data_IF_732290234221
#
_entry.id   IF_732290234221
#
_cell.length_a   1.000
_cell.length_b   1.000
_cell.length_c   1.000
_cell.angle_alpha   90.00
_cell.angle_beta   90.00
_cell.angle_gamma   90.00
#
_symmetry.space_group_name_H-M   'P 1'
#
loop_
_entity.id
_entity.type
_entity.pdbx_description
1 polymer ?
#
# COMPACT_ATOMS: atom_id res chain seq x y z
N UNK A 1 -13.91 -3.29 11.64
CA UNK A 1 -12.38 -2.38 11.55
C UNK A 1 -12.63 -2.42 10.24
N UNK A 2 -11.67 -1.51 9.61
CA UNK A 2 -11.65 -0.97 7.86
C UNK A 2 -10.04 -1.62 7.56
N UNK A 3 -10.66 -2.19 6.49
CA UNK A 3 -9.72 -2.68 5.76
C UNK A 3 -8.70 -1.16 4.75
N UNK A 4 -9.57 0.11 5.28
CA UNK A 4 -8.51 1.08 4.53
C UNK A 4 -8.11 2.09 5.67
N UNK A 5 -6.89 2.46 5.13
CA UNK A 5 -6.05 3.81 6.15
C UNK A 5 -5.80 4.98 5.41
N UNK A 6 -6.28 5.68 5.79
CA UNK A 6 -5.72 7.32 5.20
C UNK A 6 -4.89 8.08 6.06
N UNK A 7 -4.09 8.24 4.16
CA UNK A 7 -2.66 8.60 4.83
C UNK A 7 -2.22 10.06 3.93
N UNK A 8 -1.31 10.48 4.79
CA UNK A 8 -0.93 11.79 3.43
C UNK A 8 -0.15 12.26 2.57
N UNK A 9 0.83 11.40 2.29
CA UNK A 9 1.59 10.81 1.18
C UNK A 9 1.75 8.91 1.07
N UNK A 10 1.53 8.51 -0.29
CA UNK A 10 2.12 7.25 -0.69
C UNK A 10 3.39 7.15 -0.90
N UNK A 11 3.92 5.58 0.20
CA UNK A 11 4.79 5.51 -0.77
C UNK A 11 5.11 4.85 -0.99
N UNK A 12 6.55 4.32 -1.56
CA UNK A 12 6.90 3.83 -2.85
C UNK A 12 6.59 2.13 -2.09
N UNK A 13 6.56 1.67 -3.41
CA UNK A 13 6.29 -0.09 -3.34
C UNK A 13 8.00 -0.68 -2.63
N UNK A 14 7.91 -0.76 -1.68
CA UNK A 14 9.10 -1.74 -1.37
C UNK A 14 9.88 -2.61 -2.45
N UNK A 15 8.86 -3.63 -3.13
CA UNK A 15 9.04 -5.19 -4.09
C UNK A 15 9.74 -4.29 -5.18
N UNK A 16 8.75 -3.43 -5.89
CA UNK A 16 9.72 -2.66 -6.95
C UNK A 16 10.76 -2.08 -7.20
N UNK A 17 11.08 -1.22 -5.75
CA UNK A 17 12.44 -0.66 -5.68
C UNK A 17 13.29 -1.17 -5.57
N UNK A 18 13.36 -2.17 -5.36
CA UNK A 18 14.28 -3.47 -5.46
C UNK A 18 14.33 -4.48 -6.57
N UNK A 19 13.66 -4.09 -7.42
CA UNK A 19 13.84 -4.73 -9.14
C UNK A 19 13.96 -3.81 -9.89
N UNK A 20 13.85 -2.83 -9.99
CA UNK A 20 13.80 -2.02 -11.14
C UNK A 20 14.20 0.04 -10.37
N UNK A 21 15.15 0.31 -10.38
CA UNK A 21 14.61 2.07 -9.84
C UNK A 21 13.56 2.80 -10.45
N UNK A 22 12.16 2.40 -10.86
CA UNK A 22 10.64 2.80 -10.86
C UNK A 22 10.60 2.61 -9.55
N UNK A 23 10.40 4.27 -9.28
CA UNK A 23 9.67 4.69 -7.98
C UNK A 23 7.72 4.39 -8.28
N UNK A 24 7.92 3.02 -8.00
CA UNK A 24 6.14 2.81 -8.09
C UNK A 24 5.80 3.12 -6.83
N UNK A 25 4.26 3.81 -7.04
CA UNK A 25 3.40 4.22 -5.85
C UNK A 25 3.15 3.04 -4.80
N UNK A 26 3.06 3.14 -3.61
CA UNK A 26 2.23 2.13 -3.25
C UNK A 26 0.73 2.12 -2.80
N UNK A 27 -0.03 1.75 -2.88
CA UNK A 27 -1.55 1.11 -2.99
C UNK A 27 -1.93 0.50 -1.69
N UNK A 28 -1.45 -0.17 -1.26
CA UNK A 28 -1.65 -1.66 -0.65
C UNK A 28 0.25 -1.79 0.70
N UNK A 29 -0.44 -1.22 2.47
CA UNK A 29 0.07 -2.03 3.32
C UNK A 29 0.00 -3.53 3.61
N UNK A 30 0.83 -4.55 3.63
CA UNK A 30 0.25 -5.90 3.74
C UNK A 30 1.57 -7.00 4.15
N UNK A 31 1.23 -7.66 4.94
CA UNK A 31 2.06 -9.11 5.14
C UNK A 31 1.86 -9.99 3.61
N UNK A 32 3.54 -10.38 3.32
CA UNK A 32 3.84 -10.75 2.01
C UNK A 32 3.60 -12.26 2.50
N UNK A 33 3.50 -13.26 1.46
CA UNK A 33 3.88 -14.64 1.37
C UNK A 33 5.07 -15.27 2.38
N UNK A 34 5.91 -14.13 2.21
CA UNK A 34 6.98 -14.50 3.22
C UNK A 34 7.23 -14.20 4.35
N UNK A 35 6.38 -13.79 4.81
CA UNK A 35 6.04 -13.26 6.23
C UNK A 35 6.51 -11.55 6.73
N UNK A 36 7.03 -10.73 5.58
CA UNK A 36 7.51 -9.82 6.13
C UNK A 36 6.35 -9.16 5.69
N UNK A 37 6.20 -8.07 6.31
CA UNK A 37 5.24 -6.42 5.99
C UNK A 37 5.76 -5.47 5.18
N UNK A 38 5.37 -5.64 3.87
CA UNK A 38 5.82 -4.42 2.73
C UNK A 38 4.28 -3.63 2.02
N UNK A 39 5.11 -2.54 1.74
CA UNK A 39 3.90 -1.24 0.98
C UNK A 39 4.65 -1.58 0.00
N UNK A 40 3.37 -2.01 -1.15
CA UNK A 40 3.12 -2.54 -2.20
C UNK A 40 2.39 -1.74 -3.46
N UNK A 41 2.64 -1.76 -4.50
CA UNK A 41 1.76 -1.67 -5.74
C UNK A 41 0.98 -2.34 -5.79
N UNK A 42 -0.52 -2.40 -6.82
CA UNK A 42 -1.40 -3.08 -6.79
C UNK A 42 -0.69 -4.08 -7.30
N UNK A 43 0.26 -4.66 -8.03
CA UNK A 43 0.65 -6.10 -9.08
C UNK A 43 1.50 -6.86 -8.02
N UNK A 44 2.01 -6.09 -6.97
CA UNK A 44 2.97 -6.52 -6.03
C UNK A 44 2.31 -6.75 -4.87
N UNK A 45 0.90 -6.12 -4.94
CA UNK A 45 0.12 -6.81 -3.49
C UNK A 45 -0.69 -8.49 -3.63
N UNK A 46 -0.81 -8.36 -5.59
CA UNK A 46 -1.77 -9.86 -5.78
C UNK A 46 -0.76 -10.69 -6.27
N UNK A 47 0.95 -10.52 -6.22
CA UNK A 47 1.47 -11.59 -6.10
C UNK A 47 1.89 -12.13 -5.26
N UNK A 48 2.40 -11.22 -3.96
CA UNK A 48 3.04 -11.17 -2.85
C UNK A 48 2.37 -11.52 -1.47
N UNK A 49 0.51 -10.29 -1.66
CA UNK A 49 0.24 -10.16 -0.86
C UNK A 49 -0.76 -10.87 -0.40
N UNK A 50 -1.00 -11.45 1.18
CA UNK A 50 -2.01 -12.31 1.53
C UNK A 50 -3.13 -12.10 1.15
N UNK A 51 -3.99 -10.40 0.96
CA UNK A 51 -5.14 -10.08 0.92
C UNK A 51 -5.24 -8.98 2.17
N UNK A 52 -6.65 -8.27 2.15
CA UNK A 52 -7.19 -7.51 2.90
C UNK A 52 -7.63 -7.84 3.87
N UNK A 53 -7.52 -7.21 5.65
CA UNK A 53 -8.10 -8.07 6.65
C UNK A 53 -7.15 -7.83 7.56
N UNK A 54 -7.76 -7.95 8.81
CA UNK A 54 -6.75 -7.62 10.41
C UNK A 54 -5.76 -8.55 10.41
N UNK A 55 -4.73 -8.48 10.21
CA UNK A 55 -3.13 -8.97 10.05
C UNK A 55 -2.86 -9.49 8.97
N UNK A 56 -3.58 -9.08 7.64
CA UNK A 56 -3.24 -9.39 6.37
C UNK A 56 -3.19 -8.35 5.35
N UNK A 57 -3.75 -6.94 5.26
CA UNK A 57 -3.27 -6.00 4.56
C UNK A 57 -4.41 -4.85 4.48
N UNK A 58 -3.90 -3.73 4.20
CA UNK A 58 -4.92 -2.28 4.39
C UNK A 58 -4.53 -1.92 3.46
N UNK A 59 -5.46 -1.07 2.24
CA UNK A 59 -5.57 -0.12 1.55
C UNK A 59 -4.99 1.29 2.13
N UNK A 60 -4.55 1.82 0.91
CA UNK A 60 -3.62 3.36 1.13
C UNK A 60 -4.61 4.26 0.58
N UNK A 61 -5.22 4.77 1.28
CA UNK A 61 -6.04 6.38 0.48
C UNK A 61 -5.24 7.72 0.60
N UNK A 62 -4.93 8.25 -0.03
CA UNK A 62 -4.52 9.45 0.03
C UNK A 62 -5.64 10.43 0.42
N UNK A 63 -5.67 11.10 1.57
CA UNK A 63 -6.27 12.02 1.92
C UNK A 63 -6.13 13.03 1.27
N UNK A 64 -6.55 13.47 -0.10
CA UNK A 64 -6.49 14.93 -0.29
C UNK A 64 -7.28 15.85 0.74
N UNK A 65 -6.24 16.88 1.01
CA UNK A 65 -6.44 17.71 1.72
C UNK A 65 -7.71 18.68 0.73
N UNK A 66 -8.71 18.48 1.38
CA UNK A 66 -10.37 18.98 1.01
C UNK A 66 -9.77 20.46 1.48
N UNK A 67 -9.42 21.55 0.39
CA UNK A 67 -9.57 22.54 0.35
C UNK A 67 -11.01 22.20 0.09
N UNK A 68 -12.47 22.21 1.02
CA UNK A 68 -13.17 22.54 0.88
C UNK A 68 -12.89 24.34 0.70
N UNK A 69 -13.35 24.68 -0.73
CA UNK A 69 -13.70 26.17 -0.60
C UNK A 69 -15.07 26.64 -0.79
N UNK A 70 -15.61 26.99 0.44
CA UNK A 70 -16.68 27.42 0.89
C UNK A 70 -16.85 29.39 1.11
#
# INVERSE_FOLDING_TARGET
>A
MSDKVFITELPNCDICKSAEEKAVTAKYDGLTIYGSWAKMCKDCFQDYGKGLGIGQGQELILKTSQKEVK
#
